data_IF_523276529982
#
_entry.id   IF_523276529982
#
_cell.length_a   1.000
_cell.length_b   1.000
_cell.length_c   1.000
_cell.angle_alpha   90.00
_cell.angle_beta   90.00
_cell.angle_gamma   90.00
#
_symmetry.space_group_name_H-M   'P 1'
#
loop_
_entity.id
_entity.type
_entity.pdbx_description
1 polymer ?
#
# COMPACT_ATOMS: atom_id res chain seq x y z
N UNK A 1 -43.27 32.21 24.44
CA UNK A 1 -43.32 31.80 23.15
C UNK A 1 -42.37 30.39 22.89
N UNK A 2 -43.18 29.57 22.10
CA UNK A 2 -42.22 28.44 21.48
C UNK A 2 -41.24 28.73 20.86
N UNK A 3 -40.04 28.62 21.16
CA UNK A 3 -38.80 28.87 20.29
C UNK A 3 -39.19 28.21 18.74
N UNK A 4 -39.04 27.74 18.67
CA UNK A 4 -39.76 26.75 17.13
C UNK A 4 -41.54 26.10 17.29
N UNK A 5 -42.01 25.73 15.96
CA UNK A 5 -42.96 25.47 15.27
C UNK A 5 -42.51 24.40 13.77
N UNK A 6 -43.30 23.11 13.78
CA UNK A 6 -43.44 22.62 12.54
C UNK A 6 -44.68 21.70 12.03
N UNK A 7 -44.69 22.20 11.07
CA UNK A 7 -45.81 21.58 10.71
C UNK A 7 -46.17 21.60 9.31
N UNK A 8 -46.50 20.21 8.89
CA UNK A 8 -46.73 19.79 7.21
C UNK A 8 -47.90 20.56 6.41
N UNK A 9 -47.22 20.83 5.10
CA UNK A 9 -48.56 21.10 4.12
C UNK A 9 -48.17 20.38 2.78
N UNK A 10 -49.28 20.79 2.02
CA UNK A 10 -49.01 20.30 0.62
C UNK A 10 -49.02 21.43 -0.58
N UNK A 11 -47.82 20.91 -1.73
CA UNK A 11 -48.05 22.36 -2.38
C UNK A 11 -48.75 21.91 -3.55
N UNK A 12 -50.17 22.38 -3.65
CA UNK A 12 -51.27 22.30 -4.91
C UNK A 12 -50.43 22.85 -5.84
N UNK A 13 -49.60 23.96 -6.24
CA UNK A 13 -49.13 24.65 -7.61
C UNK A 13 -48.34 23.89 -7.89
N UNK A 14 -47.38 23.17 -7.35
CA UNK A 14 -46.73 21.77 -8.33
C UNK A 14 -46.88 21.05 -8.41
N UNK A 15 -47.90 20.29 -9.25
CA UNK A 15 -47.94 18.49 -8.76
C UNK A 15 -46.58 18.22 -9.70
N UNK A 16 -46.14 16.78 -8.95
CA UNK A 16 -45.36 16.02 -9.84
C UNK A 16 -46.07 15.59 -10.95
N UNK A 17 -45.04 16.20 -11.96
CA UNK A 17 -45.41 15.87 -13.64
C UNK A 17 -46.09 13.99 -14.20
N UNK A 18 -45.19 13.05 -13.09
CA UNK A 18 -45.62 11.75 -13.36
C UNK A 18 -46.72 10.80 -13.05
N UNK A 19 -47.25 11.49 -11.43
CA UNK A 19 -48.05 10.38 -10.77
C UNK A 19 -49.43 11.37 -10.47
N UNK A 20 -49.31 12.47 -10.83
CA UNK A 20 -50.80 13.68 -10.27
C UNK A 20 -50.59 13.62 -8.59
N UNK A 21 -49.49 13.01 -8.15
CA UNK A 21 -49.47 13.38 -6.48
C UNK A 21 -48.59 15.03 -6.15
N UNK A 22 -48.59 15.79 -5.27
CA UNK A 22 -48.27 16.81 -4.48
C UNK A 22 -47.25 16.33 -3.39
N UNK A 23 -46.26 17.27 -3.99
CA UNK A 23 -44.38 17.13 -2.29
C UNK A 23 -45.64 17.23 -0.97
N UNK A 24 -45.16 16.69 -0.13
CA UNK A 24 -45.34 17.14 0.95
C UNK A 24 -44.03 18.17 1.95
N UNK A 25 -44.43 19.06 2.24
CA UNK A 25 -43.17 19.76 2.71
C UNK A 25 -43.72 20.31 4.63
N UNK A 26 -42.59 20.57 5.15
CA UNK A 26 -42.77 20.97 6.27
C UNK A 26 -42.41 21.82 6.57
N UNK A 27 -43.23 22.82 7.04
CA UNK A 27 -43.18 24.25 6.99
C UNK A 27 -42.28 24.47 8.67
N UNK A 28 -40.99 25.46 9.08
CA UNK A 28 -40.30 25.58 9.82
C UNK A 28 -40.10 26.79 10.30
N UNK A 29 -40.84 27.07 11.56
CA UNK A 29 -40.21 28.04 12.05
C UNK A 29 -39.35 28.05 13.22
N UNK A 30 -38.68 28.99 12.87
CA UNK A 30 -37.89 29.10 14.24
C UNK A 30 -37.55 30.94 14.92
N UNK A 31 -37.88 31.29 16.02
CA UNK A 31 -38.21 32.56 16.22
C UNK A 31 -38.93 33.22 15.03
N UNK A 32 -38.32 34.28 14.71
CA UNK A 32 -39.05 35.47 12.94
C UNK A 32 -38.75 34.91 11.87
N UNK A 33 -37.80 33.72 11.67
CA UNK A 33 -37.37 33.35 10.41
C UNK A 33 -38.38 31.93 10.20
N UNK A 34 -38.18 31.94 8.93
CA UNK A 34 -39.52 30.41 8.81
C UNK A 34 -38.82 29.92 7.10
N UNK A 35 -39.36 28.98 6.94
CA UNK A 35 -38.64 28.29 6.08
C UNK A 35 -39.38 26.84 5.23
N UNK A 36 -39.76 26.45 4.30
CA UNK A 36 -39.99 25.05 4.00
C UNK A 36 -39.22 24.24 2.84
N UNK A 37 -39.34 22.81 3.87
CA UNK A 37 -38.09 21.69 3.61
C UNK A 37 -38.82 20.93 3.25
N UNK A 38 -38.88 20.19 2.68
CA UNK A 38 -39.20 19.07 1.04
C UNK A 38 -39.41 17.95 2.17
N UNK A 39 -40.38 17.03 2.30
CA UNK A 39 -40.67 16.18 3.41
C UNK A 39 -40.09 14.99 2.55
N UNK A 40 -39.82 14.67 1.39
CA UNK A 40 -39.82 13.56 0.43
C UNK A 40 -40.11 12.58 0.48
N UNK A 41 -41.15 12.65 0.59
CA UNK A 41 -42.89 12.70 0.51
C UNK A 41 -44.26 13.01 -0.37
N UNK A 42 -44.83 12.06 -1.08
CA UNK A 42 -45.45 12.69 -2.30
C UNK A 42 -47.14 12.12 -1.78
N UNK A 43 -48.43 13.09 -1.93
CA UNK A 43 -49.33 12.86 -1.45
C UNK A 43 -50.95 12.84 -2.23
N UNK A 44 -51.34 12.30 -3.11
CA UNK A 44 -52.55 12.71 -3.34
C UNK A 44 -53.63 13.64 -2.84
N UNK A 45 -53.77 14.83 -4.11
CA UNK A 45 -54.89 15.61 -3.41
C UNK A 45 -55.93 15.61 -2.91
N UNK A 46 -56.91 14.84 -3.04
CA UNK A 46 -57.86 13.95 -1.91
C UNK A 46 -56.99 13.04 -0.89
N UNK A 47 -56.45 12.48 -0.84
CA UNK A 47 -55.99 11.72 0.24
C UNK A 47 -55.01 12.67 1.47
N UNK A 48 -55.39 13.49 1.00
CA UNK A 48 -54.65 14.84 2.06
C UNK A 48 -56.10 15.60 3.25
N UNK A 49 -55.73 15.35 4.38
CA UNK A 49 -56.39 16.14 5.52
C UNK A 49 -56.09 17.56 6.01
N UNK A 50 -56.59 18.26 4.72
CA UNK A 50 -56.18 20.11 5.47
C UNK A 50 -56.37 20.46 6.73
N UNK A 51 -57.67 19.72 7.11
CA UNK A 51 -57.76 20.44 8.67
C UNK A 51 -56.79 19.87 10.00
N UNK A 52 -56.18 18.51 9.76
CA UNK A 52 -55.30 17.83 10.55
C UNK A 52 -54.49 18.12 9.44
N UNK A 53 -53.81 18.41 8.76
CA UNK A 53 -52.38 18.36 8.12
C UNK A 53 -51.41 17.49 7.58
N UNK A 54 -52.48 16.23 7.90
CA UNK A 54 -51.68 14.77 7.63
C UNK A 54 -52.58 14.25 6.30
N UNK A 55 -51.77 13.02 5.74
CA UNK A 55 -52.16 12.21 4.98
C UNK A 55 -53.46 11.12 5.63
N UNK A 56 -54.53 10.96 4.98
CA UNK A 56 -55.03 9.82 5.10
C UNK A 56 -54.57 8.51 5.21
N UNK A 57 -53.99 7.99 3.97
CA UNK A 57 -53.30 6.82 4.35
C UNK A 57 -52.33 6.56 5.22
N UNK A 58 -52.50 5.86 6.52
CA UNK A 58 -51.86 5.20 7.69
C UNK A 58 -50.35 5.19 7.50
N UNK A 59 -49.94 4.10 6.46
CA UNK A 59 -48.29 4.29 6.26
C UNK A 59 -47.72 5.53 5.79
N UNK A 60 -48.61 6.30 5.20
CA UNK A 60 -47.85 7.59 4.83
C UNK A 60 -48.22 8.28 6.17
N UNK A 61 -48.86 8.38 6.47
CA UNK A 61 -49.01 9.53 8.11
C UNK A 61 -48.23 8.97 8.76
N UNK A 62 -47.26 7.68 9.68
CA UNK A 62 -46.69 7.06 10.20
C UNK A 62 -45.27 7.51 9.49
N UNK A 63 -45.12 7.76 8.38
CA UNK A 63 -43.92 8.43 7.43
C UNK A 63 -43.15 9.79 8.18
N UNK A 64 -44.72 9.97 7.53
CA UNK A 64 -44.07 11.61 8.20
C UNK A 64 -44.39 12.14 9.63
N UNK A 65 -44.69 11.30 10.35
CA UNK A 65 -45.11 11.91 11.76
C UNK A 65 -43.63 11.46 12.41
N UNK A 66 -42.53 10.15 11.78
CA UNK A 66 -41.75 9.84 12.15
C UNK A 66 -40.33 10.59 11.78
N UNK A 67 -40.96 11.28 10.72
CA UNK A 67 -39.84 12.54 9.98
C UNK A 67 -40.19 14.00 10.72
N UNK A 68 -41.28 14.63 11.31
CA UNK A 68 -41.67 15.71 12.25
C UNK A 68 -40.99 15.54 13.35
N UNK A 69 -41.01 14.20 14.34
CA UNK A 69 -40.49 13.82 15.30
C UNK A 69 -38.58 13.72 15.45
N UNK A 70 -37.93 13.04 14.19
CA UNK A 70 -36.80 13.18 13.95
C UNK A 70 -36.35 14.61 14.45
N UNK A 71 -37.15 15.52 13.59
CA UNK A 71 -36.68 16.93 13.43
C UNK A 71 -37.00 17.45 14.83
N UNK A 72 -38.09 17.44 16.03
CA UNK A 72 -37.92 17.92 16.68
C UNK A 72 -37.02 17.32 17.97
N UNK A 73 -36.86 16.50 17.57
CA UNK A 73 -35.63 15.74 18.52
C UNK A 73 -34.22 16.35 18.33
N UNK A 74 -34.28 16.52 17.37
CA UNK A 74 -32.77 17.32 16.57
C UNK A 74 -32.77 18.63 17.44
N UNK A 75 -33.71 19.30 17.35
CA UNK A 75 -33.87 20.90 17.84
C UNK A 75 -34.21 20.83 19.37
N UNK A 76 -34.88 20.01 19.64
CA UNK A 76 -34.49 20.02 21.64
C UNK A 76 -33.25 19.66 21.70
N UNK A 77 -32.77 18.89 21.48
CA UNK A 77 -31.34 18.14 21.37
C UNK A 77 -30.97 19.50 21.44
N UNK A 78 -30.76 20.18 20.42
CA UNK A 78 -29.74 21.71 20.41
C UNK A 78 -29.68 22.18 21.04
N UNK A 79 -31.48 22.92 21.39
CA UNK A 79 -31.57 23.55 22.75
C UNK A 79 -31.17 22.86 24.46
N UNK A 80 -31.31 21.56 24.38
CA UNK A 80 -30.30 21.02 25.52
C UNK A 80 -29.04 21.21 25.82
N UNK A 81 -28.42 21.20 24.93
CA UNK A 81 -26.99 21.40 24.43
C UNK A 81 -26.78 22.90 24.58
N UNK A 82 -27.46 23.45 24.53
CA UNK A 82 -27.22 25.35 24.65
C UNK A 82 -26.56 25.46 22.98
N UNK A 83 -26.43 24.83 21.77
CA UNK A 83 -25.68 24.95 20.32
C UNK A 83 -26.51 26.14 20.28
N UNK A 84 -28.20 26.47 20.56
CA UNK A 84 -28.78 27.65 19.67
C UNK A 84 -29.36 26.50 18.45
N UNK A 85 -30.83 26.86 17.91
CA UNK A 85 -31.04 26.16 16.43
C UNK A 85 -31.23 27.58 15.73
N UNK A 86 -31.09 26.77 14.82
CA UNK A 86 -31.11 27.93 13.48
C UNK A 86 -31.81 27.24 12.17
N UNK A 87 -32.83 27.84 11.20
CA UNK A 87 -33.13 27.41 9.84
C UNK A 87 -31.69 26.46 8.83
N UNK A 88 -30.52 27.42 9.05
CA UNK A 88 -29.58 27.06 8.34
C UNK A 88 -29.06 25.50 8.59
N UNK A 89 -28.81 25.03 10.56
CA UNK A 89 -28.76 23.78 11.07
C UNK A 89 -29.93 22.74 10.53
N UNK A 90 -30.89 23.42 10.76
CA UNK A 90 -32.09 22.27 10.33
C UNK A 90 -32.21 21.95 8.87
N UNK A 91 -31.77 22.92 8.11
CA UNK A 91 -31.32 22.46 6.65
C UNK A 91 -30.33 21.20 6.54
N UNK A 92 -28.70 21.53 7.10
CA UNK A 92 -27.88 21.17 7.19
C UNK A 92 -28.43 19.18 7.89
N UNK A 93 -28.63 19.20 8.78
CA UNK A 93 -29.46 18.17 9.49
C UNK A 93 -29.95 17.36 8.66
N UNK A 94 -31.26 17.88 7.77
CA UNK A 94 -32.11 17.30 6.86
C UNK A 94 -31.31 16.96 5.95
N UNK A 95 -30.16 17.50 5.02
CA UNK A 95 -29.19 17.22 4.12
C UNK A 95 -28.28 15.86 4.61
N UNK A 96 -27.80 15.75 5.93
CA UNK A 96 -27.37 15.15 6.18
C UNK A 96 -27.76 13.73 6.51
N UNK A 97 -29.33 13.42 6.62
CA UNK A 97 -30.57 12.31 6.97
C UNK A 97 -30.80 12.02 5.68
N UNK A 98 -30.79 12.88 4.82
CA UNK A 98 -31.85 12.65 3.59
C UNK A 98 -31.08 11.30 2.58
N UNK A 99 -32.02 10.39 2.94
CA UNK A 99 -31.73 8.84 2.34
C UNK A 99 -31.57 9.10 0.78
N UNK A 100 -32.18 9.97 -0.16
CA UNK A 100 -31.60 10.48 -1.34
C UNK A 100 -30.26 10.98 -1.35
N UNK A 101 -29.80 12.06 -1.04
CA UNK A 101 -28.62 12.44 -0.43
C UNK A 101 -27.16 11.65 -0.08
N UNK A 102 -27.69 10.47 0.63
CA UNK A 102 -26.70 9.69 0.83
C UNK A 102 -26.57 8.52 -0.07
N UNK A 103 -27.45 7.94 -1.26
CA UNK A 103 -27.69 7.22 -2.30
C UNK A 103 -27.18 8.19 -3.47
N UNK A 104 -27.12 9.18 -3.60
CA UNK A 104 -26.61 9.60 -4.86
C UNK A 104 -25.04 10.09 -4.33
N UNK A 105 -24.88 9.88 -3.48
CA UNK A 105 -23.27 10.23 -3.10
C UNK A 105 -22.26 9.09 -2.24
N UNK A 106 -22.80 7.68 -2.11
CA UNK A 106 -21.99 6.67 -1.70
C UNK A 106 -21.31 6.64 -2.56
N UNK A 107 -20.10 6.72 -3.39
CA UNK A 107 -18.79 6.71 -3.83
C UNK A 107 -18.67 5.40 -2.91
N UNK A 108 -18.74 4.14 -4.44
CA UNK A 108 -18.64 2.14 -3.53
C UNK A 108 -17.25 2.61 -2.98
N UNK A 109 -16.37 2.37 -1.77
CA UNK A 109 -15.16 1.99 -1.49
C UNK A 109 -14.31 1.97 -2.44
N UNK A 110 -15.18 0.70 -3.43
CA UNK A 110 -14.14 -0.03 -4.54
C UNK A 110 -13.92 0.88 -5.88
N UNK A 111 -14.75 1.19 -5.98
CA UNK A 111 -15.14 2.50 -7.62
C UNK A 111 -13.73 3.45 -6.98
N UNK A 112 -13.79 3.91 -5.78
CA UNK A 112 -12.83 4.53 -5.23
C UNK A 112 -11.45 4.51 -5.38
N UNK A 113 -11.29 2.85 -5.03
CA UNK A 113 -10.15 2.12 -4.98
C UNK A 113 -9.71 1.94 -6.31
N UNK A 114 -10.16 1.90 -7.11
CA UNK A 114 -9.66 1.77 -8.88
C UNK A 114 -9.51 3.49 -9.04
N UNK A 115 -9.96 4.05 -9.01
CA UNK A 115 -10.41 5.56 -9.62
C UNK A 115 -8.65 6.03 -8.90
N UNK A 116 -8.70 5.50 -7.52
CA UNK A 116 -7.15 6.09 -6.64
C UNK A 116 -6.16 5.22 -7.45
N UNK A 117 -6.26 4.18 -8.39
CA UNK A 117 -5.11 3.48 -8.85
C UNK A 117 -4.57 4.22 -10.13
N UNK A 118 -5.82 4.21 -10.93
CA UNK A 118 -6.05 4.78 -12.35
C UNK A 118 -5.22 6.55 -12.29
N UNK A 119 -5.34 7.38 -11.41
CA UNK A 119 -5.03 8.79 -11.28
C UNK A 119 -3.50 8.45 -10.87
N UNK A 120 -3.20 7.24 -10.20
CA UNK A 120 -1.45 7.42 -9.86
C UNK A 120 -0.76 6.04 -10.77
N UNK A 121 -1.56 5.99 -11.80
CA UNK A 121 -0.58 4.95 -12.83
C UNK A 121 0.45 5.25 -14.04
N UNK A 122 0.22 6.79 -13.80
CA UNK A 122 1.40 7.05 -14.43
C UNK A 122 3.11 7.49 -13.22
N UNK A 123 2.54 7.68 -11.95
CA UNK A 123 3.64 8.02 -10.70
C UNK A 123 4.19 7.19 -10.61
N UNK A 124 3.34 5.45 -10.15
CA UNK A 124 3.57 4.58 -9.44
C UNK A 124 4.48 3.62 -10.84
N UNK A 125 5.00 2.84 -10.06
CA UNK A 125 6.03 1.80 -11.03
C UNK A 125 4.59 0.16 -11.11
N UNK A 126 4.90 -0.59 -11.97
CA UNK A 126 4.22 -1.27 -12.42
C UNK A 126 4.44 -2.52 -11.12
N UNK A 127 4.97 -2.51 -10.22
CA UNK A 127 5.12 -3.09 -9.03
C UNK A 127 4.75 -3.10 -7.93
N UNK A 128 4.57 -1.42 -7.93
CA UNK A 128 3.81 -1.08 -7.01
C UNK A 128 2.32 -1.13 -7.02
N UNK A 129 1.76 -0.84 -8.32
CA UNK A 129 0.66 -1.44 -9.15
C UNK A 129 0.04 -2.66 -8.89
N UNK A 130 1.04 -3.58 -8.56
CA UNK A 130 0.40 -4.87 -8.63
C UNK A 130 0.33 -5.17 -7.42
N UNK A 131 0.85 -4.66 -6.22
CA UNK A 131 0.54 -4.83 -4.87
C UNK A 131 -0.65 -4.12 -4.59
N UNK A 132 -0.79 -3.20 -5.06
CA UNK A 132 -2.88 -2.30 -4.34
C UNK A 132 -3.30 -2.92 -5.58
N UNK A 133 -3.42 -3.61 -6.57
CA UNK A 133 -4.27 -4.71 -6.74
C UNK A 133 -4.53 -5.89 -6.71
N UNK A 134 -3.51 -6.35 -5.93
CA UNK A 134 -3.13 -7.81 -4.54
C UNK A 134 -4.13 -7.41 -3.97
N UNK A 135 -3.91 -6.06 -3.64
CA UNK A 135 -4.68 -5.64 -1.71
C UNK A 135 -5.96 -5.50 -1.74
N UNK A 136 -6.97 -5.17 -3.28
CA UNK A 136 -7.94 -4.33 -3.05
C UNK A 136 -8.48 -5.77 -3.70
N UNK A 137 -7.69 -6.99 -4.19
CA UNK A 137 -8.61 -8.17 -4.30
C UNK A 137 -8.64 -8.87 -3.21
N UNK A 138 -8.11 -8.57 -2.38
CA UNK A 138 -7.82 -9.22 -1.04
C UNK A 138 -9.29 -8.56 -0.38
N UNK A 139 -9.56 -7.41 -0.27
CA UNK A 139 -10.02 -6.63 0.46
C UNK A 139 -11.50 -6.83 -0.40
N UNK A 140 -11.83 -7.24 -1.54
CA UNK A 140 -12.89 -7.76 -2.25
C UNK A 140 -13.16 -9.05 -2.40
N UNK A 141 -12.42 -9.80 -1.59
CA UNK A 141 -12.81 -11.17 -1.13
C UNK A 141 -13.14 -10.85 0.28
N UNK A 142 -12.34 -10.23 1.27
CA UNK A 142 -12.88 -10.39 2.71
C UNK A 142 -14.39 -9.67 2.50
N UNK A 143 -14.66 -8.50 1.85
CA UNK A 143 -16.09 -8.01 2.09
C UNK A 143 -16.62 -7.27 0.85
N UNK A 144 -17.30 -8.04 -0.05
CA UNK A 144 -17.47 -8.09 -1.85
C UNK A 144 -18.13 -6.13 -1.53
N UNK A 145 -19.24 -5.89 -0.45
CA UNK A 145 -20.02 -4.44 -0.15
C UNK A 145 -19.69 -4.00 0.75
N UNK A 146 -17.88 -3.31 0.85
CA UNK A 146 -17.81 -2.54 1.47
C UNK A 146 -18.05 -1.01 1.10
N UNK A 147 -18.88 -0.24 2.10
CA UNK A 147 -19.05 1.06 1.88
C UNK A 147 -17.96 1.77 2.78
N UNK A 148 -17.76 3.05 2.87
CA UNK A 148 -17.20 4.36 3.27
C UNK A 148 -17.31 4.20 4.99
N UNK A 149 -19.07 3.98 5.40
CA UNK A 149 -19.13 3.65 6.55
C UNK A 149 -18.42 2.62 7.29
N UNK A 150 -18.26 1.59 6.77
CA UNK A 150 -17.90 0.20 7.41
C UNK A 150 -16.77 0.80 7.78
N UNK A 151 -15.94 1.37 7.56
CA UNK A 151 -14.58 1.84 7.72
C UNK A 151 -14.01 1.89 9.11
N UNK A 152 -13.71 0.83 10.02
CA UNK A 152 -13.27 1.99 11.11
C UNK A 152 -12.98 0.78 11.64
N UNK A 153 -12.32 0.93 12.87
CA UNK A 153 -11.22 -0.06 13.80
C UNK A 153 -11.41 -1.75 13.67
N UNK A 154 -13.21 -2.21 13.82
CA UNK A 154 -13.56 -3.41 13.76
C UNK A 154 -12.85 -4.09 12.58
N UNK A 155 -13.41 -3.18 11.52
CA UNK A 155 -13.07 -3.33 9.80
C UNK A 155 -11.32 -4.13 9.84
N UNK A 156 -10.60 -3.09 10.06
CA UNK A 156 -9.28 -3.19 10.13
C UNK A 156 -9.23 -4.53 11.05
N UNK A 157 -9.47 -4.64 11.97
CA UNK A 157 -9.22 -5.82 13.01
C UNK A 157 -9.07 -7.07 12.58
N UNK A 158 -10.67 -7.34 11.86
CA UNK A 158 -11.28 -8.38 11.31
C UNK A 158 -10.70 -8.51 10.04
N UNK A 159 -10.25 -7.73 9.20
CA UNK A 159 -9.03 -7.51 7.80
C UNK A 159 -7.79 -8.31 8.31
N UNK A 160 -7.29 -7.87 9.32
CA UNK A 160 -5.80 -8.39 9.67
C UNK A 160 -6.37 -10.06 10.27
N UNK A 161 -6.98 -10.48 10.79
CA UNK A 161 -7.51 -12.13 10.85
C UNK A 161 -7.80 -12.87 9.91
N UNK A 162 -8.41 -11.81 8.79
CA UNK A 162 -9.29 -12.90 8.10
C UNK A 162 -7.53 -13.07 6.83
N UNK A 163 -7.02 -11.86 6.75
CA UNK A 163 -5.47 -12.15 6.40
C UNK A 163 -4.42 -13.57 6.95
N UNK A 164 -4.82 -13.20 8.05
CA UNK A 164 -3.91 -14.94 8.79
C UNK A 164 -4.56 -15.71 8.66
N UNK A 165 -5.85 -15.95 8.71
CA UNK A 165 -6.91 -17.32 9.21
C UNK A 165 -6.62 -17.73 7.48
N UNK A 166 -7.37 -17.11 6.95
CA UNK A 166 -7.75 -17.59 5.17
C UNK A 166 -6.88 -17.31 4.37
N UNK A 167 -5.85 -16.75 4.41
CA UNK A 167 -4.90 -16.10 3.25
C UNK A 167 -3.27 -16.75 3.56
N UNK A 168 -3.71 -16.92 5.32
CA UNK A 168 -2.34 -17.67 5.68
C UNK A 168 -0.70 -16.44 5.08
N UNK A 169 -1.29 -15.33 5.34
CA UNK A 169 -0.33 -14.13 5.32
C UNK A 169 0.42 -13.68 6.19
N UNK A 170 1.66 -14.09 6.10
CA UNK A 170 3.01 -13.23 6.85
C UNK A 170 2.52 -11.85 7.94
N UNK A 171 3.61 -12.03 8.54
CA UNK A 171 3.05 -10.17 9.05
C UNK A 171 3.52 -9.30 8.00
N UNK A 172 4.76 -9.62 7.02
CA UNK A 172 5.12 -8.88 6.09
C UNK A 172 4.14 -8.42 4.87
N UNK A 173 3.77 -9.34 4.56
CA UNK A 173 2.65 -9.60 3.75
C UNK A 173 1.59 -8.80 4.14
N UNK A 174 0.69 -8.67 5.37
CA UNK A 174 -0.14 -7.83 6.49
C UNK A 174 0.32 -6.92 6.17
N UNK A 175 1.67 -6.20 6.75
CA UNK A 175 2.12 -5.27 6.72
C UNK A 175 2.11 -4.15 5.59
N UNK A 176 2.36 -4.81 4.42
CA UNK A 176 2.23 -4.42 3.30
C UNK A 176 0.49 -4.00 2.26
N UNK A 177 -0.14 -4.55 3.09
CA UNK A 177 -1.93 -4.54 2.52
C UNK A 177 -2.31 -3.69 3.80
N UNK A 178 -2.16 -3.52 4.60
CA UNK A 178 -2.33 -2.26 5.60
C UNK A 178 -1.94 -1.22 5.79
N UNK A 179 -0.34 -1.19 5.05
CA UNK A 179 0.32 0.14 4.15
C UNK A 179 -0.50 1.04 2.98
N UNK A 180 -0.90 0.02 2.19
CA UNK A 180 -1.78 0.51 1.09
C UNK A 180 -3.28 0.67 1.63
N UNK A 181 -3.81 0.17 2.12
CA UNK A 181 -5.32 0.28 2.81
C UNK A 181 -5.48 1.61 3.79
N UNK A 182 -3.99 2.06 4.13
CA UNK A 182 -3.95 3.50 5.30
C UNK A 182 -3.88 4.24 3.95
N UNK A 183 -3.45 3.77 2.92
CA UNK A 183 -2.77 5.03 2.04
C UNK A 183 -4.08 5.33 0.62
N UNK A 184 -4.97 4.73 0.81
CA UNK A 184 -6.15 4.76 0.45
C UNK A 184 -7.30 5.36 1.02
N UNK A 185 -7.23 5.22 2.04
CA UNK A 185 -8.07 6.13 3.07
C UNK A 185 -7.69 7.22 3.29
N UNK A 186 -6.38 7.42 3.96
CA UNK A 186 -5.57 9.01 3.50
C UNK A 186 -5.91 9.51 2.56
N UNK A 187 -5.94 9.21 1.43
CA UNK A 187 -6.24 9.48 -0.06
C UNK A 187 -8.06 10.58 -0.05
N UNK A 188 -9.07 9.25 0.53
CA UNK A 188 -10.13 9.68 0.59
C UNK A 188 -10.21 10.73 1.82
N UNK A 189 -9.39 10.82 2.77
CA UNK A 189 -9.76 11.64 3.98
C UNK A 189 -9.43 13.15 3.20
N UNK A 190 -7.90 13.01 2.51
CA UNK A 190 -7.36 14.17 2.17
C UNK A 190 -9.09 14.92 0.88
N UNK A 191 -9.71 14.14 0.23
CA UNK A 191 -10.85 14.29 -0.61
C UNK A 191 -11.72 14.87 -0.28
N UNK A 192 -11.96 15.41 1.09
CA UNK A 192 -13.01 15.24 1.83
C UNK A 192 -14.01 14.34 2.19
N UNK A 193 -13.76 12.81 1.74
CA UNK A 193 -14.87 11.99 1.91
C UNK A 193 -15.49 12.05 3.04
N UNK A 194 -16.26 11.05 3.48
CA UNK A 194 -17.18 11.14 4.82
C UNK A 194 -16.67 9.81 5.10
N UNK A 195 -15.06 9.43 5.82
CA UNK A 195 -14.21 8.47 5.91
C UNK A 195 -13.77 8.71 7.10
N UNK A 196 -13.36 7.97 8.18
CA UNK A 196 -12.54 8.48 9.45
C UNK A 196 -11.54 7.34 9.05
N UNK A 197 -9.76 7.71 9.23
CA UNK A 197 -8.95 6.86 9.21
C UNK A 197 -8.79 6.15 10.66
N UNK A 198 -8.95 4.73 10.76
CA UNK A 198 -8.93 3.87 11.82
C UNK A 198 -7.18 3.59 12.00
N UNK A 199 -6.57 3.74 11.43
CA UNK A 199 -4.88 3.51 11.66
C UNK A 199 -4.25 3.77 12.80
N UNK A 200 -4.78 5.35 12.99
CA UNK A 200 -4.26 5.72 14.63
C UNK A 200 -4.60 4.52 15.96
N UNK A 201 -5.33 4.55 16.14
CA UNK A 201 -6.19 3.25 16.93
C UNK A 201 -5.02 1.50 16.71
N UNK A 202 -4.73 1.40 15.22
CA UNK A 202 -4.64 0.20 14.77
C UNK A 202 -3.01 0.15 14.48
N UNK A 203 -1.82 -0.72 15.54
CA UNK A 203 -1.06 -1.20 15.22
C UNK A 203 -0.86 -1.77 14.01
N UNK A 204 -0.08 -1.38 13.00
CA UNK A 204 0.26 -2.01 11.90
C UNK A 204 1.38 -3.52 12.10
N UNK A 205 1.11 -4.65 11.94
CA UNK A 205 2.48 -5.89 12.23
C UNK A 205 3.54 -5.69 11.60
N UNK A 206 4.33 -5.54 12.13
CA UNK A 206 6.15 -5.55 11.60
C UNK A 206 6.42 -7.32 11.64
N UNK A 207 7.00 -7.10 10.39
CA UNK A 207 7.95 -8.29 9.71
C UNK A 207 9.34 -8.41 10.71
N UNK A 208 9.07 -9.80 11.39
CA UNK A 208 10.48 -10.14 11.90
C UNK A 208 11.16 -10.52 10.31
N UNK A 209 12.28 -9.71 9.77
CA UNK A 209 12.82 -10.12 8.89
C UNK A 209 14.40 -10.86 9.03
N UNK A 210 14.52 -12.06 9.31
CA UNK A 210 15.67 -12.65 9.29
C UNK A 210 16.44 -13.00 7.50
N UNK A 211 17.58 -11.57 7.88
CA UNK A 211 18.60 -11.74 6.28
C UNK A 211 18.94 -13.31 6.46
N UNK A 212 18.96 -13.81 5.01
CA UNK A 212 19.45 -14.54 4.81
C UNK A 212 20.84 -14.38 3.76
N UNK A 213 21.69 -14.59 4.39
CA UNK A 213 22.92 -14.72 3.73
C UNK A 213 23.78 -16.18 2.94
N UNK A 214 24.70 -15.55 2.22
CA UNK A 214 25.84 -17.61 2.56
C UNK A 214 27.19 -17.09 2.98
N UNK A 215 27.46 -17.63 3.79
CA UNK A 215 28.54 -18.19 4.78
C UNK A 215 29.78 -18.18 3.57
N UNK A 216 30.89 -18.09 3.77
CA UNK A 216 32.37 -18.00 2.84
C UNK A 216 32.27 -19.59 2.16
N UNK A 217 32.24 -20.36 3.39
CA UNK A 217 32.08 -22.20 2.96
C UNK A 217 30.51 -22.70 1.66
N UNK A 218 29.54 -21.77 2.15
CA UNK A 218 28.54 -21.63 1.24
C UNK A 218 28.64 -21.07 0.01
N UNK A 219 29.52 -20.24 0.04
CA UNK A 219 29.90 -19.40 -1.43
C UNK A 219 30.52 -20.42 -2.43
N UNK A 220 31.81 -20.60 -1.37
CA UNK A 220 32.74 -21.63 -2.31
C UNK A 220 32.22 -22.92 -3.28
N UNK A 221 31.13 -22.90 -2.21
CA UNK A 221 30.43 -24.36 -2.96
C UNK A 221 29.47 -24.04 -4.02
N UNK A 222 29.45 -23.04 -4.17
CA UNK A 222 28.42 -22.41 -5.35
C UNK A 222 29.57 -22.18 -6.57
N UNK A 223 31.20 -21.83 -5.82
CA UNK A 223 31.58 -21.72 -7.06
C UNK A 223 32.84 -23.29 -7.54
N UNK A 224 32.40 -23.75 -6.93
CA UNK A 224 32.68 -25.04 -7.20
C UNK A 224 31.57 -25.90 -8.25
N UNK A 225 29.99 -25.30 -7.67
CA UNK A 225 29.18 -26.49 -8.60
C UNK A 225 29.43 -25.20 -9.87
N UNK A 226 29.77 -23.96 -10.16
CA UNK A 226 29.08 -23.10 -11.21
C UNK A 226 30.22 -23.33 -12.31
N UNK A 227 31.80 -23.98 -11.94
CA UNK A 227 32.53 -24.62 -12.37
C UNK A 227 32.53 -26.14 -13.39
N UNK A 228 31.67 -27.10 -12.99
CA UNK A 228 30.89 -27.92 -13.27
C UNK A 228 29.89 -27.87 -14.42
N UNK A 229 29.28 -27.18 -14.07
CA UNK A 229 28.10 -26.50 -14.68
C UNK A 229 28.00 -26.30 -16.20
N UNK A 230 27.20 -26.98 -17.15
CA UNK A 230 27.92 -26.62 -18.41
C UNK A 230 26.98 -25.10 -19.23
N UNK A 231 28.25 -24.35 -19.92
CA UNK A 231 28.29 -23.28 -20.03
C UNK A 231 26.56 -22.78 -20.33
N UNK A 232 25.94 -23.52 -21.19
CA UNK A 232 24.70 -23.44 -22.12
C UNK A 232 23.43 -23.71 -21.49
N UNK A 233 23.21 -23.98 -20.61
CA UNK A 233 22.85 -24.02 -19.16
C UNK A 233 21.62 -23.11 -18.83
N UNK A 234 20.26 -22.58 -18.40
CA UNK A 234 20.28 -21.55 -17.52
C UNK A 234 20.88 -21.49 -16.72
N UNK A 235 20.40 -22.71 -15.93
CA UNK A 235 20.86 -22.86 -14.70
C UNK A 235 22.52 -22.19 -14.12
N UNK A 236 23.62 -22.31 -15.03
CA UNK A 236 24.79 -22.21 -15.27
C UNK A 236 24.51 -20.52 -15.35
N UNK A 237 24.01 -19.70 -16.31
CA UNK A 237 23.88 -18.45 -16.35
C UNK A 237 23.30 -17.99 -15.15
N UNK A 238 21.68 -18.57 -14.40
CA UNK A 238 21.50 -17.73 -12.95
C UNK A 238 22.69 -18.06 -12.31
N UNK A 239 22.98 -18.93 -11.97
CA UNK A 239 24.06 -18.95 -10.90
C UNK A 239 25.38 -18.28 -10.87
N UNK A 240 25.98 -17.86 -12.56
CA UNK A 240 26.79 -16.37 -12.81
C UNK A 240 26.73 -15.38 -12.43
N UNK A 241 24.87 -14.89 -13.01
CA UNK A 241 24.50 -13.41 -12.65
C UNK A 241 24.14 -13.95 -10.61
N UNK A 242 24.06 -14.64 -10.10
CA UNK A 242 24.17 -14.65 -8.85
C UNK A 242 25.49 -13.96 -8.16
N UNK A 243 26.12 -15.37 -8.86
CA UNK A 243 27.95 -15.03 -7.96
C UNK A 243 28.45 -13.69 -8.33
N UNK A 244 28.60 -13.05 -9.43
CA UNK A 244 28.50 -11.95 -9.74
C UNK A 244 27.87 -10.59 -8.97
N UNK A 245 26.55 -11.52 -8.54
CA UNK A 245 25.88 -10.04 -7.21
C UNK A 245 26.83 -10.08 -5.79
N UNK A 246 27.19 -11.43 -5.66
CA UNK A 246 28.00 -11.63 -4.49
C UNK A 246 28.73 -10.77 -3.90
N UNK A 247 29.81 -10.77 -5.34
CA UNK A 247 31.28 -10.17 -5.52
C UNK A 247 30.77 -8.52 -5.92
N UNK A 248 29.62 -8.19 -6.58
CA UNK A 248 29.59 -6.53 -6.67
C UNK A 248 28.21 -5.41 -5.65
N UNK A 249 27.58 -6.72 -4.92
CA UNK A 249 26.27 -6.24 -4.60
C UNK A 249 25.16 -5.70 -5.01
N UNK A 250 25.18 -5.94 -6.43
CA UNK A 250 24.28 -5.15 -7.11
C UNK A 250 22.49 -5.61 -7.01
N UNK A 251 21.97 -5.01 -7.05
CA UNK A 251 20.40 -5.69 -7.37
C UNK A 251 20.09 -6.27 -8.27
N UNK A 252 19.03 -7.49 -8.55
CA UNK A 252 19.10 -8.54 -9.84
C UNK A 252 18.24 -7.59 -10.75
N UNK A 253 17.53 -6.28 -10.85
CA UNK A 253 17.40 -5.42 -12.05
C UNK A 253 18.33 -4.79 -12.44
N UNK A 254 19.31 -4.26 -11.23
CA UNK A 254 20.88 -3.34 -12.04
C UNK A 254 21.83 -4.71 -12.48
N UNK A 255 21.59 -5.92 -12.47
CA UNK A 255 22.68 -6.96 -12.81
C UNK A 255 21.49 -7.15 -14.39
N UNK A 256 20.51 -7.59 -14.72
CA UNK A 256 19.51 -7.75 -15.85
C UNK A 256 20.08 -6.78 -16.66
N UNK A 257 20.02 -5.28 -15.90
CA UNK A 257 20.21 -4.69 -17.34
C UNK A 257 21.53 -3.78 -17.01
N UNK A 258 22.26 -4.39 -16.86
CA UNK A 258 24.10 -4.13 -16.92
C UNK A 258 24.00 -3.70 -18.60
N UNK A 259 24.92 -2.98 -18.70
CA UNK A 259 25.38 -3.01 -20.40
C UNK A 259 27.01 -2.34 -20.38
N UNK A 260 27.80 -2.47 -20.86
CA UNK A 260 29.42 -2.98 -20.73
C UNK A 260 29.50 -1.19 -20.82
N UNK A 261 28.83 -0.18 -21.17
CA UNK A 261 29.30 1.27 -21.07
C UNK A 261 29.48 1.54 -19.54
N UNK A 262 28.75 0.77 -18.62
CA UNK A 262 28.64 0.99 -17.01
C UNK A 262 29.87 0.13 -16.76
N UNK A 263 30.37 -0.32 -17.14
CA UNK A 263 31.92 -1.61 -16.70
C UNK A 263 33.25 -0.69 -16.76
N UNK A 264 33.49 -0.23 -16.40
CA UNK A 264 35.13 -0.01 -16.16
C UNK A 264 36.16 -1.08 -15.12
N UNK A 265 36.99 -1.82 -16.11
CA UNK A 265 37.71 -2.58 -15.58
C UNK A 265 39.14 -1.91 -15.44
N UNK A 266 39.59 -0.93 -15.95
CA UNK A 266 41.12 -0.17 -15.54
C UNK A 266 40.68 -0.12 -14.05
N UNK A 267 39.61 0.70 -13.87
CA UNK A 267 39.67 1.52 -12.59
C UNK A 267 38.57 0.30 -11.63
N UNK A 268 38.21 -0.80 -11.61
CA UNK A 268 38.01 -1.96 -11.07
C UNK A 268 36.26 -1.59 -10.38
N UNK A 269 35.48 -0.64 -11.55
CA UNK A 269 34.02 -0.15 -10.91
C UNK A 269 33.50 -0.83 -11.54
N UNK A 270 32.21 -0.30 -11.20
CA UNK A 270 30.66 -0.25 -12.02
C UNK A 270 30.47 1.42 -11.65
N UNK A 271 29.88 1.88 -12.70
CA UNK A 271 29.08 3.28 -12.78
C UNK A 271 27.99 2.77 -13.45
N UNK A 272 26.66 3.18 -12.51
CA UNK A 272 25.07 3.19 -13.27
C UNK A 272 24.64 3.71 -12.35
N UNK A 273 23.22 4.33 -12.76
CA UNK A 273 22.24 4.64 -12.34
C UNK A 273 20.93 3.23 -11.94
N UNK A 274 20.57 3.52 -10.60
CA UNK A 274 20.37 2.07 -10.48
C UNK A 274 18.50 2.15 -10.34
N UNK A 275 18.08 1.07 -11.27
CA UNK A 275 16.88 0.75 -11.78
C UNK A 275 16.08 1.19 -11.20
N UNK A 276 15.56 1.05 -9.43
CA UNK A 276 14.85 1.07 -8.53
C UNK A 276 14.74 2.62 -7.83
N UNK A 277 16.24 3.20 -7.49
CA UNK A 277 16.48 4.10 -6.79
C UNK A 277 16.39 5.72 -7.66
N UNK A 278 16.77 5.45 -8.84
CA UNK A 278 17.79 6.06 -9.44
C UNK A 278 18.60 7.04 -9.06
N UNK A 279 19.37 6.70 -7.86
CA UNK A 279 20.60 6.74 -7.42
C UNK A 279 21.98 6.63 -8.19
N UNK A 280 22.77 7.02 -8.61
CA UNK A 280 23.76 6.29 -9.01
C UNK A 280 24.69 5.63 -8.07
N UNK A 281 25.26 3.89 -8.47
CA UNK A 281 25.46 3.35 -7.76
C UNK A 281 27.39 3.36 -8.13
N UNK A 282 28.37 3.55 -7.16
CA UNK A 282 29.80 3.01 -7.69
C UNK A 282 30.04 1.66 -6.90
N UNK A 283 29.70 0.31 -7.65
CA UNK A 283 30.18 -0.73 -7.17
C UNK A 283 31.44 -1.29 -7.40
N UNK A 284 32.42 -1.92 -6.28
CA UNK A 284 33.67 -2.28 -6.51
C UNK A 284 33.59 -3.75 -7.74
N UNK A 285 34.68 -3.66 -8.37
CA UNK A 285 34.92 -4.59 -9.07
C UNK A 285 36.22 -5.84 -8.45
N UNK A 286 35.53 -6.54 -7.72
CA UNK A 286 36.59 -7.67 -7.02
C UNK A 286 37.42 -8.83 -8.03
N UNK A 287 38.23 -9.13 -8.01
CA UNK A 287 39.05 -9.76 -8.86
C UNK A 287 37.63 -11.06 -9.22
N UNK A 288 36.92 -12.00 -8.68
CA UNK A 288 36.08 -12.58 -8.91
C UNK A 288 34.77 -12.47 -9.74
N UNK A 289 34.48 -10.80 -9.27
CA UNK A 289 33.61 -10.31 -10.48
C UNK A 289 34.07 -10.08 -11.96
N UNK A 290 35.94 -9.48 -11.65
CA UNK A 290 35.92 -9.28 -12.87
C UNK A 290 36.72 -10.28 -13.94
N UNK A 291 36.46 -11.36 -13.19
CA UNK A 291 36.94 -12.79 -13.77
C UNK A 291 35.43 -13.28 -14.29
N UNK A 292 34.45 -13.35 -13.83
CA UNK A 292 33.09 -13.02 -14.89
C UNK A 292 33.19 -12.35 -16.09
N UNK A 293 33.14 -11.21 -15.65
CA UNK A 293 33.05 -10.52 -17.10
C UNK A 293 33.98 -10.25 -18.10
N UNK A 294 35.52 -10.74 -17.94
CA UNK A 294 36.73 -11.08 -18.77
C UNK A 294 35.90 -12.54 -19.75
N UNK A 295 35.39 -13.23 -19.07
CA UNK A 295 34.92 -14.91 -19.83
C UNK A 295 33.76 -14.56 -20.63
N UNK A 296 32.98 -13.48 -20.42
CA UNK A 296 32.19 -12.72 -21.23
C UNK A 296 32.39 -11.94 -22.34
N UNK A 297 33.78 -11.30 -21.79
CA UNK A 297 34.20 -10.07 -22.63
C UNK A 297 34.75 -10.99 -24.09
N UNK A 298 33.96 -11.42 -25.22
CA UNK A 298 34.38 -11.86 -26.46
C UNK A 298 35.18 -11.08 -27.27
N UNK A 299 34.78 -9.69 -27.40
CA UNK A 299 35.41 -9.01 -28.01
C UNK A 299 35.30 -7.36 -27.64
N UNK A 300 36.65 -6.78 -27.57
CA UNK A 300 37.35 -5.21 -27.00
C UNK A 300 36.10 -4.69 -27.42
N UNK A 301 35.72 -4.68 -28.31
CA UNK A 301 34.80 -3.15 -28.95
C UNK A 301 33.33 -3.32 -27.99
N UNK A 302 32.69 -4.28 -27.06
CA UNK A 302 31.93 -4.45 -26.55
C UNK A 302 32.31 -3.26 -25.06
N UNK A 303 33.37 -2.88 -24.84
CA UNK A 303 33.66 -2.10 -23.87
C UNK A 303 33.16 -0.94 -23.78
N UNK A 304 32.34 -0.16 -23.15
CA UNK A 304 31.68 0.89 -23.60
C UNK A 304 30.23 1.30 -24.73
N UNK A 305 29.78 -0.28 -24.64
CA UNK A 305 28.51 -0.56 -25.68
C UNK A 305 27.13 -0.78 -24.85
N UNK A 306 26.13 -0.08 -25.44
CA UNK A 306 24.85 -0.42 -25.14
C UNK A 306 24.39 -1.98 -24.79
N UNK A 307 25.64 -2.97 -25.45
CA UNK A 307 24.53 -4.49 -24.81
C UNK A 307 24.95 -4.40 -23.50
N UNK A 308 24.23 -5.49 -23.59
CA UNK A 308 23.70 -6.26 -21.89
C UNK A 308 25.32 -7.18 -21.99
N UNK A 309 25.82 -7.05 -20.28
CA UNK A 309 26.64 -7.91 -20.05
C UNK A 309 25.63 -9.35 -19.85
N UNK A 310 24.84 -9.37 -19.18
CA UNK A 310 24.16 -10.91 -18.69
C UNK A 310 22.79 -10.83 -19.90
N UNK A 311 22.72 -12.19 -20.18
CA UNK A 311 21.25 -12.26 -20.61
C UNK A 311 20.19 -12.00 -20.00
N UNK A 312 19.20 -11.55 -20.25
CA UNK A 312 17.89 -11.27 -19.86
C UNK A 312 16.66 -12.49 -19.23
N UNK A 313 16.89 -12.64 -17.66
CA UNK A 313 16.02 -13.47 -17.41
C UNK A 313 14.98 -12.89 -16.42
N UNK A 314 13.72 -13.76 -16.82
CA UNK A 314 12.59 -13.29 -15.88
C UNK A 314 12.78 -13.87 -14.07
N UNK A 315 12.80 -12.57 -13.03
CA UNK A 315 13.14 -12.97 -11.57
C UNK A 315 12.69 -14.37 -11.05
N UNK A 316 11.80 -14.53 -11.49
CA UNK A 316 10.92 -15.98 -11.04
C UNK A 316 11.78 -16.99 -11.24
N UNK A 317 12.51 -17.16 -12.78
CA UNK A 317 13.18 -18.10 -13.40
C UNK A 317 14.75 -18.17 -12.59
N UNK A 318 14.72 -17.13 -12.18
CA UNK A 318 16.36 -17.16 -11.33
C UNK A 318 16.14 -17.35 -10.19
N UNK A 319 15.00 -16.87 -9.23
CA UNK A 319 14.87 -17.47 -8.11
C UNK A 319 14.57 -18.99 -8.13
N UNK A 320 13.68 -19.65 -8.96
CA UNK A 320 13.55 -20.73 -8.82
C UNK A 320 15.16 -21.91 -9.33
N UNK A 321 15.07 -21.41 -10.47
CA UNK A 321 17.09 -21.89 -10.64
C UNK A 321 17.60 -21.87 -9.31
N UNK A 322 17.75 -20.52 -8.65
CA UNK A 322 18.38 -20.26 -7.49
C UNK A 322 18.70 -21.49 -6.69
N UNK A 323 17.26 -21.54 -6.08
CA UNK A 323 16.62 -22.67 -4.89
C UNK A 323 17.29 -24.43 -5.67
N UNK A 324 16.94 -24.81 -6.83
CA UNK A 324 17.54 -26.05 -7.38
C UNK A 324 19.08 -26.51 -7.41
N UNK A 325 20.07 -24.95 -7.27
CA UNK A 325 21.27 -24.95 -7.70
C UNK A 325 21.63 -24.93 -5.73
N UNK A 326 20.52 -24.15 -5.04
CA UNK A 326 21.33 -24.35 -3.38
C UNK A 326 21.40 -25.62 -3.04
N UNK A 327 20.25 -26.61 -3.58
CA UNK A 327 20.10 -28.41 -3.20
C UNK A 327 21.08 -28.94 -3.73
N UNK A 328 21.83 -28.90 -4.90
CA UNK A 328 22.94 -29.36 -5.80
C UNK A 328 23.86 -28.91 -5.09
N UNK A 329 24.34 -28.19 -4.29
CA UNK A 329 25.34 -27.39 -3.37
C UNK A 329 25.54 -27.60 -2.01
N UNK A 330 24.69 -28.66 -1.46
CA UNK A 330 23.90 -29.02 -0.02
C UNK A 330 23.94 -28.13 0.71
N UNK A 331 23.02 -26.85 -0.04
CA UNK A 331 22.75 -25.32 0.71
C UNK A 331 21.54 -25.07 1.67
N UNK A 332 21.24 -25.75 3.01
CA UNK A 332 19.96 -25.80 3.56
C UNK A 332 19.85 -24.41 3.62
N UNK A 333 19.75 -23.23 2.51
CA UNK A 333 18.36 -22.05 2.75
C UNK A 333 18.13 -22.09 1.54
N UNK A 334 16.63 -21.38 1.68
CA UNK A 334 15.67 -20.31 0.85
C UNK A 334 16.41 -19.34 0.24
N UNK A 335 16.80 -19.39 -1.05
CA UNK A 335 17.67 -18.41 -1.27
C UNK A 335 16.79 -17.33 -2.71
N UNK A 336 16.91 -16.80 -2.45
CA UNK A 336 16.36 -15.48 -3.54
C UNK A 336 17.44 -15.10 -4.01
N UNK A 337 17.45 -14.08 -5.36
CA UNK A 337 18.53 -13.36 -6.04
C UNK A 337 18.78 -12.18 -4.79
N UNK A 338 17.88 -11.38 -4.00
CA UNK A 338 18.61 -10.54 -3.38
C UNK A 338 19.02 -10.91 -2.05
N UNK A 339 19.62 -12.69 -1.56
CA UNK A 339 20.58 -13.18 -1.23
C UNK A 339 21.76 -12.71 -1.00
N UNK A 340 22.15 -12.47 -2.60
CA UNK A 340 23.14 -12.35 -3.06
C UNK A 340 23.79 -11.23 -2.63
N UNK A 341 23.09 -10.48 -2.46
CA UNK A 341 23.42 -8.75 -2.16
C UNK A 341 23.50 -8.40 -0.58
N UNK A 342 22.67 -9.62 0.39
CA UNK A 342 22.99 -9.59 1.56
C UNK A 342 24.35 -10.21 1.79
N UNK A 343 24.96 -11.35 1.11
CA UNK A 343 25.87 -12.33 1.34
C UNK A 343 26.81 -10.89 1.26
N UNK A 344 26.94 -10.45 -0.10
CA UNK A 344 28.22 -9.39 -0.45
C UNK A 344 28.62 -8.05 1.03
N UNK A 345 26.86 -7.59 1.12
CA UNK A 345 27.17 -6.40 2.34
C UNK A 345 27.90 -7.51 3.52
N UNK A 346 27.28 -8.77 4.39
CA UNK A 346 27.72 -9.23 5.32
C UNK A 346 28.65 -9.67 5.38
N UNK A 347 29.62 -10.25 4.35
CA UNK A 347 30.91 -11.04 4.39
C UNK A 347 32.26 -9.38 4.26
N UNK A 348 31.64 -8.69 3.60
CA UNK A 348 32.21 -7.50 4.01
C UNK A 348 32.32 -6.52 5.49
N UNK A 349 31.48 -7.02 5.94
CA UNK A 349 30.87 -6.49 7.36
C UNK A 349 31.95 -7.46 8.69
N UNK A 350 32.31 -8.46 7.75
CA UNK A 350 32.64 -9.74 8.71
C UNK A 350 34.31 -9.48 8.25
N UNK A 351 34.66 -8.69 7.02
CA UNK A 351 35.96 -8.78 6.58
C UNK A 351 36.63 -7.03 6.97
N UNK A 352 35.83 -6.36 8.50
CA UNK A 352 35.77 -5.25 8.98
C UNK A 352 35.95 -3.85 8.08
N UNK A 353 35.01 -3.98 6.77
CA UNK A 353 34.85 -3.04 6.07
C UNK A 353 34.21 -2.08 6.45
N UNK A 354 34.56 -0.23 6.60
CA UNK A 354 33.32 0.60 7.47
C UNK A 354 32.05 0.67 6.76
N UNK A 355 30.85 0.47 7.46
CA UNK A 355 29.64 0.82 6.86
C UNK A 355 29.09 1.82 5.98
N UNK A 356 29.84 2.82 5.89
CA UNK A 356 29.95 4.02 5.36
C UNK A 356 30.11 3.71 3.40
N UNK A 357 31.42 2.31 3.53
CA UNK A 357 31.79 2.08 2.56
C UNK A 357 31.25 0.83 1.66
N UNK A 358 30.23 0.41 2.43
CA UNK A 358 29.47 -0.69 2.33
C UNK A 358 28.19 0.18 1.93
N UNK A 359 27.89 1.09 2.80
CA UNK A 359 26.72 1.91 1.99
C UNK A 359 26.91 2.59 0.43
N UNK A 360 27.80 3.01 0.37
CA UNK A 360 28.42 3.89 -0.74
C UNK A 360 28.34 2.99 -1.89
N UNK A 361 29.04 1.44 -1.66
CA UNK A 361 29.03 0.32 -2.44
C UNK A 361 27.83 -0.10 -3.19
N UNK A 362 26.73 -0.34 -2.07
CA UNK A 362 24.92 -0.73 -2.57
C UNK A 362 24.45 0.50 -3.08
N UNK A 363 24.75 1.62 -2.85
CA UNK A 363 23.78 2.90 -3.49
C UNK A 363 22.33 2.67 -2.63
N UNK A 364 22.94 2.78 -1.09
CA UNK A 364 21.87 3.06 0.46
C UNK A 364 21.72 4.89 0.34
N UNK A 365 20.95 5.40 0.22
CA UNK A 365 20.24 6.57 0.75
C UNK A 365 20.68 6.89 2.17
N UNK A 366 20.17 6.12 3.02
CA UNK A 366 20.92 6.27 4.56
C UNK A 366 22.14 5.11 5.07
N UNK A 367 22.46 5.14 6.32
CA UNK A 367 23.37 4.58 6.88
C UNK A 367 22.53 3.68 7.47
N UNK A 368 21.07 3.72 8.08
CA UNK A 368 20.30 3.10 8.83
C UNK A 368 19.96 1.63 7.99
N UNK A 369 20.03 1.60 6.23
CA UNK A 369 19.63 0.39 5.62
C UNK A 369 20.47 -0.03 5.53
N UNK A 370 21.96 0.02 6.01
CA UNK A 370 23.13 -0.63 6.41
C UNK A 370 23.30 -1.42 7.47
N UNK A 371 22.87 -0.97 8.53
CA UNK A 371 23.20 -0.89 9.89
C UNK A 371 22.38 -2.33 9.78
N UNK A 372 21.39 -2.48 9.59
CA UNK A 372 21.06 -4.14 9.46
C UNK A 372 21.89 -5.35 9.54
N UNK A 373 23.32 -5.04 8.89
CA UNK A 373 24.38 -6.00 8.53
C UNK A 373 25.34 -6.45 10.32
N UNK A 374 25.06 -4.80 10.76
CA UNK A 374 26.29 -4.76 11.84
C UNK A 374 25.77 -5.58 13.14
N UNK A 375 24.54 -6.48 12.98
CA UNK A 375 24.39 -7.92 14.12
C UNK A 375 25.22 -8.32 13.82
N UNK A 376 25.47 -8.66 12.50
CA UNK A 376 27.00 -9.77 12.19
C UNK A 376 28.22 -9.52 12.48
N UNK A 377 28.62 -8.28 13.06
CA UNK A 377 29.94 -7.55 13.80
C UNK A 377 29.99 -8.00 14.87
N UNK A 378 29.13 -7.79 15.76
CA UNK A 378 28.72 -8.27 17.05
C UNK A 378 29.40 -9.85 17.35
N UNK A 379 29.31 -10.99 16.44
CA UNK A 379 29.81 -12.21 17.04
C UNK A 379 31.15 -11.89 16.28
N UNK A 380 31.87 -10.91 15.51
CA UNK A 380 33.62 -10.93 15.17
C UNK A 380 33.94 -10.15 16.80
N UNK A 381 33.33 -8.86 16.99
CA UNK A 381 33.45 -8.22 18.13
C UNK A 381 34.14 -8.96 19.07
N UNK A 382 33.88 -10.45 19.54
CA UNK A 382 34.25 -10.95 20.03
C UNK A 382 35.35 -11.48 20.16
N UNK A 383 35.84 -12.09 18.73
CA UNK A 383 36.99 -12.63 18.54
C UNK A 383 38.12 -11.60 18.57
N UNK A 384 37.53 -10.22 17.64
CA UNK A 384 38.46 -9.37 17.48
C UNK A 384 38.93 -8.37 19.17
N UNK A 385 37.90 -8.78 20.07
CA UNK A 385 38.09 -7.85 21.12
C UNK A 385 39.74 -8.53 22.22
N UNK A 386 39.74 -9.98 21.78
CA UNK A 386 41.36 -10.52 22.25
C UNK A 386 42.39 -10.58 21.55
N UNK A 387 42.41 -9.02 20.26
CA UNK A 387 43.43 -8.86 19.14
C UNK A 387 43.62 -7.52 19.68
N UNK A 388 42.76 -6.65 20.36
CA UNK A 388 42.89 -5.14 20.70
C UNK A 388 43.70 -5.06 21.50
N UNK A 389 45.05 -5.19 21.48
CA UNK A 389 46.21 -4.84 22.59
C UNK A 389 46.29 -3.28 23.46
N UNK A 390 45.46 -2.40 22.38
CA UNK A 390 45.76 -0.58 22.97
C UNK A 390 44.81 -0.73 24.31
N UNK A 391 44.71 -1.72 25.53
CA UNK A 391 44.19 -1.26 26.39
C UNK A 391 44.62 -2.52 27.40
N UNK A 392 45.09 -3.84 26.79
CA UNK A 392 45.71 -4.86 27.78
C UNK A 392 46.85 -3.92 28.56
#
# INVERSE_FOLDING_TARGET
>A
MAEYSIYPLIRTDKPIKRNNKYPIYLRVRIYDRETKLPANLDVAADAWNARRREPKESSLRLALNAKVLALETYLNTCIANGTGISIDGVKEYLSANNPRTRQSKAVSFFEYYLSFMERRKSELRSGTMCVYKTTYNALKAFRPSLTLSDINLSFIEEFDAYMTEVNGNTNGGKAIRHQNLKTVILDMVKHDLPVKNPYPLFKIPKAKTKEVYLEKHELESFRTLYGKLSKDTTMFRCLEMYLFSCYCGLRISDVVSLKWKHVDLANGLIIKEQVKTKAEVKAPLFDCAKEILRRRLHSKDLLGSEELVFDPYCHTVINDKLNELARMAAIDKHLTFHTSRHTFATLLVMDGVSIYKIQKFLGHKSVSMTERYLKYDLKMAQVNMKEIDTFS
#
